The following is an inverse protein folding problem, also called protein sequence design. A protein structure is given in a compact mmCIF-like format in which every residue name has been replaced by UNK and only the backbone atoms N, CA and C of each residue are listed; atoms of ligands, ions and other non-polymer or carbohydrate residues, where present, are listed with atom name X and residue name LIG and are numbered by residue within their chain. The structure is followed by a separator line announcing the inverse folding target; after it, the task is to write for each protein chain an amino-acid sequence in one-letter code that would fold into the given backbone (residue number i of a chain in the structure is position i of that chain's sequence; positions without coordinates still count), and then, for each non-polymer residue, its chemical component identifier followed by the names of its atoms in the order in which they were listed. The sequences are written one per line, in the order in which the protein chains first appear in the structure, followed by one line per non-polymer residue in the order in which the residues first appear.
data_IF_737029077660
#
_entry.id   IF_737029077660
#
_cell.length_a   1.000
_cell.length_b   1.000
_cell.length_c   1.000
_cell.angle_alpha   90.00
_cell.angle_beta   90.00
_cell.angle_gamma   90.00
#
_symmetry.space_group_name_H-M   'P 1'
#
loop_
_entity.id
_entity.type
_entity.pdbx_description
1 polymer ?
#
# COMPACT_ATOMS: atom_id res chain seq x y z
N UNK A 1 -14.23 -5.49 30.19
CA UNK A 1 -13.67 -4.53 29.09
C UNK A 1 -12.67 -4.85 28.13
N UNK A 2 -12.81 -5.25 26.51
CA UNK A 2 -11.77 -5.59 25.53
C UNK A 2 -10.70 -4.06 25.05
N UNK A 3 -10.14 -4.14 25.32
CA UNK A 3 -8.99 -3.37 24.75
C UNK A 3 -9.24 -3.06 23.62
N UNK A 4 -10.30 -1.54 23.21
CA UNK A 4 -11.17 -1.07 21.88
C UNK A 4 -9.42 -0.58 21.51
N UNK A 5 -8.79 -1.30 20.31
CA UNK A 5 -7.61 -1.16 19.62
C UNK A 5 -8.04 0.01 18.98
N UNK A 6 -7.56 1.07 19.52
CA UNK A 6 -7.95 2.59 19.04
C UNK A 6 -7.36 2.24 17.79
N UNK A 7 -7.69 2.43 16.25
CA UNK A 7 -7.14 1.97 15.22
C UNK A 7 -6.21 3.64 15.26
N UNK A 8 -4.50 3.59 15.47
CA UNK A 8 -3.82 4.59 15.90
C UNK A 8 -3.91 5.53 14.71
N UNK A 9 -3.76 6.48 14.43
CA UNK A 9 -4.05 7.24 13.50
C UNK A 9 -2.96 7.33 12.32
N UNK A 10 -1.37 6.87 12.71
CA UNK A 10 -0.29 7.22 11.77
C UNK A 10 -0.91 6.16 11.24
N UNK A 11 -0.97 4.80 11.61
CA UNK A 11 -1.35 3.01 10.78
C UNK A 11 -2.42 3.46 9.71
N UNK A 12 -3.43 4.36 10.02
CA UNK A 12 -4.77 4.96 9.11
C UNK A 12 -4.41 5.67 8.53
N UNK A 13 -3.38 6.73 8.28
CA UNK A 13 -2.89 7.49 7.67
C UNK A 13 -2.12 6.83 6.53
N UNK A 14 -0.86 5.70 6.99
CA UNK A 14 -0.46 5.07 6.02
C UNK A 14 -0.78 3.60 5.61
N UNK A 15 -2.54 3.29 5.52
CA UNK A 15 -3.09 1.94 5.09
C UNK A 15 -3.61 3.32 4.26
N UNK A 16 -4.42 4.80 3.92
CA UNK A 16 -5.38 5.28 3.24
C UNK A 16 -3.82 5.78 2.03
N UNK A 17 -2.59 6.10 2.37
CA UNK A 17 -1.94 6.45 1.88
C UNK A 17 -1.50 5.38 0.68
N UNK A 18 -1.30 3.73 1.00
CA UNK A 18 -0.99 2.38 0.74
C UNK A 18 -1.98 2.83 -0.61
N UNK A 19 -3.68 2.39 -0.35
CA UNK A 19 -4.24 2.12 -1.07
C UNK A 19 -4.66 3.21 -1.65
N UNK A 20 -4.43 4.58 -1.98
CA UNK A 20 -4.69 5.69 -2.58
C UNK A 20 -3.37 5.55 -3.60
N UNK A 21 -1.89 5.10 -3.42
CA UNK A 21 -1.17 4.81 -4.28
C UNK A 21 -1.78 3.71 -5.36
N UNK A 22 -2.18 2.48 -4.72
CA UNK A 22 -2.14 1.14 -5.07
C UNK A 22 -3.09 1.69 -6.39
N UNK A 23 -4.46 2.16 -5.98
CA UNK A 23 -5.41 2.73 -6.81
C UNK A 23 -5.16 3.86 -8.29
N UNK A 24 -4.04 5.04 -7.76
CA UNK A 24 -3.40 5.47 -8.93
C UNK A 24 -2.67 4.56 -9.88
N UNK A 25 -1.93 3.62 -9.01
CA UNK A 25 -1.16 2.57 -10.01
C UNK A 25 -2.17 1.79 -10.70
N UNK A 26 -3.58 1.19 -10.25
CA UNK A 26 -4.04 0.35 -10.77
C UNK A 26 -4.96 1.04 -12.12
N UNK A 27 -4.97 2.50 -12.21
CA UNK A 27 -5.91 2.98 -12.68
C UNK A 27 -5.42 3.86 -13.91
N UNK A 28 -3.68 4.76 -13.53
CA UNK A 28 -2.72 5.29 -14.67
C UNK A 28 -1.66 4.27 -14.97
N UNK A 29 -1.47 2.88 -14.11
CA UNK A 29 -0.52 2.48 -14.73
C UNK A 29 1.18 2.55 -14.27
N UNK A 30 1.80 1.82 -14.95
CA UNK A 30 3.48 1.90 -14.24
C UNK A 30 4.04 3.14 -14.89
N UNK A 31 4.94 4.01 -14.16
CA UNK A 31 5.56 4.43 -14.62
C UNK A 31 4.93 6.18 -14.31
N UNK A 32 3.35 5.90 -14.22
CA UNK A 32 3.07 7.23 -14.33
C UNK A 32 2.32 7.63 -12.54
N UNK A 33 2.87 6.72 -11.47
CA UNK A 33 2.76 7.10 -10.35
C UNK A 33 3.15 8.21 -9.70
N UNK A 34 2.89 9.04 -9.33
CA UNK A 34 3.91 10.53 -8.85
C UNK A 34 4.74 10.15 -7.83
N UNK A 35 5.54 10.13 -7.62
CA UNK A 35 7.40 10.21 -6.35
C UNK A 35 6.40 11.08 -5.19
N UNK A 36 5.91 12.11 -5.14
CA UNK A 36 5.00 12.62 -3.87
C UNK A 36 4.15 11.75 -3.86
N UNK A 37 3.30 10.89 -4.10
CA UNK A 37 2.71 9.96 -3.50
C UNK A 37 3.23 9.00 -2.33
N UNK A 38 4.42 8.70 -3.65
CA UNK A 38 5.49 7.94 -2.37
C UNK A 38 6.12 8.54 -1.09
N UNK A 39 6.61 9.42 -1.31
CA UNK A 39 6.78 10.52 -0.51
C UNK A 39 5.87 10.65 0.65
N UNK A 40 4.76 10.92 0.36
CA UNK A 40 3.56 10.82 1.65
C UNK A 40 3.66 9.75 2.58
N UNK A 41 3.81 8.32 1.70
CA UNK A 41 3.28 7.22 2.53
C UNK A 41 4.83 7.20 2.62
N UNK A 42 6.02 6.64 2.61
CA UNK A 42 7.08 7.15 3.40
C UNK A 42 7.34 7.86 4.25
N UNK A 43 6.80 9.19 4.48
CA UNK A 43 6.88 10.09 5.79
C UNK A 43 6.43 9.57 6.84
N UNK A 44 4.94 8.93 6.50
CA UNK A 44 4.54 8.34 7.84
C UNK A 44 4.37 6.52 7.97
N UNK A 45 5.50 5.81 7.15
CA UNK A 45 5.91 4.77 7.96
C UNK A 45 6.58 4.74 8.86
N UNK A 46 7.41 5.12 9.55
CA UNK A 46 7.98 4.98 10.49
C UNK A 46 7.13 5.19 12.23
N UNK A 47 6.28 5.91 11.73
CA UNK A 47 5.27 6.48 12.86
C UNK A 47 4.00 5.17 12.23
N UNK A 48 3.72 4.37 11.81
CA UNK A 48 2.99 3.45 11.58
C UNK A 48 3.25 2.04 12.08
N UNK A 49 4.66 2.17 11.78
CA UNK A 49 5.63 0.78 12.43
C UNK A 49 5.60 0.80 14.12
N UNK A 50 5.92 2.24 14.11
CA UNK A 50 6.24 1.86 15.90
C UNK A 50 4.51 1.84 17.14
N UNK A 51 3.39 2.16 15.88
CA UNK A 51 2.14 2.11 16.53
C UNK A 51 1.61 0.58 15.84
N UNK A 52 2.24 -0.12 15.06
CA UNK A 52 1.81 -1.34 14.55
C UNK A 52 2.57 -2.12 15.86
N UNK A 53 1.28 -3.73 15.63
CA UNK A 53 1.55 -4.65 16.48
C UNK A 53 3.18 -4.90 15.74
N UNK A 54 3.84 -5.79 16.48
CA UNK A 54 5.16 -6.69 15.75
C UNK A 54 4.77 -7.62 14.64
N UNK A 55 3.97 -7.82 14.50
CA UNK A 55 3.83 -8.86 13.42
C UNK A 55 3.19 -8.43 12.53
N UNK A 56 2.83 -7.07 12.09
CA UNK A 56 2.46 -6.06 11.48
C UNK A 56 3.52 -5.20 10.79
N UNK A 57 4.91 -5.32 11.23
CA UNK A 57 5.91 -4.70 10.81
C UNK A 57 6.66 -4.60 10.05
N UNK A 58 6.39 -6.48 9.37
CA UNK A 58 6.95 -6.67 8.13
C UNK A 58 5.88 -6.36 6.77
N UNK A 59 4.60 -6.34 7.18
CA UNK A 59 3.43 -5.90 6.01
C UNK A 59 3.74 -4.65 5.90
N UNK A 60 4.13 -3.35 6.73
CA UNK A 60 3.94 -1.95 6.84
C UNK A 60 5.32 -1.86 5.46
N UNK A 61 6.53 -2.30 6.36
CA UNK A 61 7.78 -2.60 5.61
C UNK A 61 7.58 -3.11 3.95
N UNK A 62 7.07 -3.54 3.92
CA UNK A 62 6.66 -4.33 2.48
C UNK A 62 5.85 -3.73 1.45
N UNK A 63 4.81 -3.00 2.33
CA UNK A 63 4.35 -1.98 1.22
C UNK A 63 5.09 -0.95 0.92
N UNK A 64 5.72 -0.36 1.70
CA UNK A 64 6.55 0.70 1.58
C UNK A 64 7.42 0.36 0.12
N UNK A 65 8.46 -0.76 0.41
CA UNK A 65 9.40 -0.81 -0.48
C UNK A 65 8.28 -1.21 -1.89
N UNK A 66 6.93 -1.65 -2.18
CA UNK A 66 6.49 -1.90 -2.93
C UNK A 66 5.88 -0.97 -4.10
N UNK A 67 5.27 -0.03 -3.16
CA UNK A 67 5.12 1.30 -3.05
C UNK A 67 6.61 2.41 -3.99
N UNK A 68 7.35 1.45 -3.24
CA UNK A 68 8.68 2.45 -3.62
C UNK A 68 8.85 2.04 -5.40
N UNK A 69 8.79 0.68 -5.06
CA UNK A 69 8.68 0.15 -7.02
C UNK A 69 7.67 1.01 -8.19
N UNK A 70 6.55 1.18 -7.45
CA UNK A 70 5.73 1.81 -8.12
C UNK A 70 6.08 2.89 -8.65
N UNK A 71 6.25 3.75 -7.87
CA UNK A 71 6.79 5.16 -7.84
C UNK A 71 8.18 5.65 -8.29
N UNK A 72 9.01 5.04 -8.18
CA UNK A 72 10.65 5.18 -8.18
C UNK A 72 10.91 4.44 -9.56
N UNK A 73 9.77 3.08 -10.13
CA UNK A 73 10.72 2.89 -11.37
C UNK A 73 9.63 2.56 -12.42
N UNK A 74 10.02 2.76 -13.97
CA UNK A 74 9.22 3.20 -14.84
C UNK A 74 8.53 1.57 -15.17
N UNK A 75 8.93 0.47 -14.74
CA UNK A 75 7.85 -0.55 -15.05
C UNK A 75 7.20 -0.85 -13.70
N UNK A 76 7.43 -0.04 -12.41
CA UNK A 76 6.56 -0.38 -11.53
C UNK A 76 6.43 -1.96 -11.03
N UNK A 77 5.19 -2.24 -10.55
CA UNK A 77 5.62 -3.86 -10.60
C UNK A 77 5.46 -4.98 -11.65
N UNK A 78 5.72 -4.36 -12.73
CA UNK A 78 5.33 -5.01 -13.84
C UNK A 78 6.66 -5.80 -14.90
N UNK A 79 7.20 -6.57 -14.87
CA UNK A 79 8.04 -7.27 -15.73
C UNK A 79 7.98 -6.53 -17.50
N UNK A 80 9.23 -6.28 -17.71
CA UNK A 80 9.06 -5.72 -19.38
C UNK A 80 9.14 -7.40 -20.00
N UNK A 81 8.18 -7.76 -20.83
CA UNK A 81 8.67 -8.81 -21.81
C UNK A 81 8.47 -8.04 -23.14
N UNK A 82 9.31 -8.89 -23.92
CA UNK A 82 10.53 -8.73 -25.14
C UNK A 82 9.21 -8.11 -26.14
N UNK A 83 8.38 -8.54 -26.13
CA UNK A 83 7.24 -8.40 -27.34
C UNK A 83 5.79 -7.65 -27.29
N UNK A 84 5.55 -7.68 -25.60
CA UNK A 84 4.47 -7.49 -25.58
C UNK A 84 4.21 -5.85 -24.26
N UNK A 85 5.37 -5.36 -23.92
CA UNK A 85 5.45 -4.67 -22.75
C UNK A 85 5.34 -4.60 -21.31
N UNK A 86 4.70 -4.06 -20.78
CA UNK A 86 5.05 -4.00 -19.08
C UNK A 86 3.60 -5.12 -18.98
N UNK A 87 4.46 -6.24 -18.14
CA UNK A 87 3.18 -7.36 -18.13
C UNK A 87 3.06 -7.14 -16.15
N UNK A 88 2.13 -6.86 -15.60
CA UNK A 88 2.01 -7.13 -13.91
C UNK A 88 2.28 -8.35 -13.78
N UNK A 89 3.13 -8.35 -12.42
CA UNK A 89 3.92 -9.38 -11.52
C UNK A 89 2.54 -9.34 -11.05
N UNK A 90 1.90 -10.85 -11.17
CA UNK A 90 0.76 -11.28 -10.53
C UNK A 90 1.10 -11.05 -8.81
N UNK A 91 2.10 -12.12 -8.47
CA UNK A 91 2.55 -12.22 -7.32
C UNK A 91 3.00 -11.01 -6.85
N UNK A 92 3.72 -10.36 -7.29
CA UNK A 92 3.79 -9.05 -6.21
C UNK A 92 2.76 -7.87 -6.27
N UNK A 93 1.98 -7.93 -7.04
CA UNK A 93 0.43 -7.15 -7.36
C UNK A 93 -0.41 -8.06 -5.45
N UNK A 94 -0.70 -9.29 -6.19
CA UNK A 94 -1.27 -10.28 -4.98
C UNK A 94 -0.73 -9.71 -3.68
N UNK A 95 0.40 -9.64 -3.08
CA UNK A 95 1.35 -9.47 -2.30
C UNK A 95 0.85 -8.03 -1.44
N UNK A 96 0.91 -7.06 -2.24
CA UNK A 96 0.38 -5.65 -2.01
C UNK A 96 -0.88 -5.78 -1.38
N UNK A 97 -1.48 -6.17 -2.10
CA UNK A 97 -3.14 -6.13 -1.97
C UNK A 97 -3.30 -7.59 -0.87
N UNK A 98 -2.67 -8.07 -0.27
CA UNK A 98 -2.64 -9.35 0.45
C UNK A 98 -2.34 -8.77 2.11
N UNK A 99 -1.10 -7.40 1.89
CA UNK A 99 -0.61 -6.87 3.15
C UNK A 99 -1.94 -5.91 3.53
N UNK A 100 -2.06 -4.74 2.14
CA UNK A 100 -3.06 -3.57 2.18
C UNK A 100 -4.11 -3.73 3.07
N UNK A 101 -4.97 -5.68 3.05
CA UNK A 101 -5.74 -5.90 3.42
C UNK A 101 -5.71 -6.39 5.00
N UNK A 102 -4.89 -6.85 5.03
CA UNK A 102 -4.27 -7.40 6.80
C UNK A 102 -4.04 -6.09 7.44
N UNK A 103 -3.49 -4.63 7.30
CA UNK A 103 -3.78 -3.35 7.83
C UNK A 103 -4.82 -2.78 7.91
N UNK A 104 -5.70 -3.09 6.92
CA UNK A 104 -7.29 -2.53 6.83
C UNK A 104 -8.21 -3.52 7.55
N UNK A 105 -7.72 -4.76 7.89
CA UNK A 105 -8.83 -5.28 8.64
C UNK A 105 -8.47 -4.84 10.18
N UNK A 106 -7.33 -3.96 10.49
CA UNK A 106 -6.77 -3.76 11.66
C UNK A 106 -6.90 -2.51 12.40
N UNK A 107 -6.69 -1.55 11.12
CA UNK A 107 -7.46 0.13 11.13
C UNK A 107 -9.12 -0.21 11.36
N UNK A 108 -10.00 -1.52 10.89
CA UNK A 108 -11.24 -1.23 11.47
C UNK A 108 -11.96 -1.27 10.06
N UNK A 109 -13.39 -1.58 9.97
CA UNK A 109 -14.03 -1.58 8.54
C UNK A 109 -14.17 -0.09 8.51
N UNK A 110 -13.40 0.64 7.59
CA UNK A 110 -13.61 2.05 6.88
C UNK A 110 -15.08 1.77 6.21
N UNK A 111 -16.00 2.50 6.76
CA UNK A 111 -17.46 2.54 6.21
C UNK A 111 -17.34 2.70 4.83
N UNK A 112 -17.25 1.78 3.69
CA UNK A 112 -16.94 2.03 2.63
C UNK A 112 -18.61 1.74 1.89
N UNK A 113 -19.57 3.24 2.25
CA UNK A 113 -20.61 2.93 1.29
C UNK A 113 -20.91 2.13 -0.02
N UNK A 114 -21.23 0.73 -0.08
CA UNK A 114 -21.76 0.14 -1.27
C UNK A 114 -21.67 1.47 -2.49
N UNK A 115 -21.27 1.69 -3.26
CA UNK A 115 -21.36 2.69 -4.67
C UNK A 115 -22.23 1.57 -4.74
N UNK A 116 -23.86 2.84 -5.61
CA UNK A 116 -24.91 1.82 -6.76
C UNK A 116 -24.76 1.37 -7.47
#
# INVERSE_FOLDING_TARGET
MGPSVKSSSALLTFTNQAEALWQAYLAEGAGQVDRAAYAALAACSPAARDEAPDALAPAIQRIEQLSQQIACTPQGLNFVSGEAGLVPRRDLHAEFTQHLETLRKLCGPQDIPPTP
#
